data_IF_083193094045
#
_entry.id   IF_083193094045
#
_cell.length_a   1.000
_cell.length_b   1.000
_cell.length_c   1.000
_cell.angle_alpha   90.00
_cell.angle_beta   90.00
_cell.angle_gamma   90.00
#
_symmetry.space_group_name_H-M   'P 1'
#
loop_
_entity.id
_entity.type
_entity.pdbx_description
1 polymer ?
#
# COMPACT_ATOMS: atom_id res chain seq x y z
N UNK A 1 56.24 20.08 -26.40
CA UNK A 1 56.49 19.26 -24.90
C UNK A 1 55.36 19.48 -24.38
N UNK A 2 54.24 18.57 -24.30
CA UNK A 2 53.17 18.69 -23.35
C UNK A 2 53.33 18.01 -22.17
N UNK A 3 53.46 18.87 -21.41
CA UNK A 3 53.40 17.99 -19.49
C UNK A 3 51.82 18.22 -19.47
N UNK A 4 51.59 16.82 -18.69
CA UNK A 4 50.58 16.45 -18.31
C UNK A 4 50.86 16.46 -16.93
N UNK A 5 49.93 16.97 -16.35
CA UNK A 5 50.35 16.88 -14.77
C UNK A 5 49.07 15.68 -13.88
N UNK A 6 49.77 14.80 -13.36
CA UNK A 6 48.51 13.81 -12.98
C UNK A 6 47.58 14.35 -12.17
N UNK A 7 46.51 13.42 -11.42
CA UNK A 7 45.64 13.92 -10.47
C UNK A 7 45.79 13.09 -9.18
N UNK A 8 46.14 14.02 -8.43
CA UNK A 8 46.35 13.65 -6.52
C UNK A 8 45.15 13.05 -6.22
N UNK A 9 45.52 11.84 -6.16
CA UNK A 9 44.49 10.60 -5.49
C UNK A 9 45.02 11.04 -3.76
N UNK A 10 44.25 12.08 -3.51
CA UNK A 10 44.32 12.22 -2.17
C UNK A 10 43.36 10.76 -0.82
N UNK A 11 44.71 10.06 -0.56
CA UNK A 11 43.60 9.11 0.82
C UNK A 11 42.43 9.75 1.82
N UNK A 12 41.78 8.51 2.24
CA UNK A 12 40.83 8.28 3.41
C UNK A 12 40.73 7.09 3.40
N UNK A 13 41.64 6.85 4.40
CA UNK A 13 42.01 5.72 4.93
C UNK A 13 40.63 5.91 6.06
N UNK A 14 39.52 5.50 5.98
CA UNK A 14 38.71 4.87 7.34
C UNK A 14 38.93 3.97 8.27
N UNK A 15 39.84 3.31 8.27
CA UNK A 15 39.98 2.25 9.88
C UNK A 15 37.87 2.67 10.67
N UNK A 16 37.38 1.87 10.59
CA UNK A 16 36.17 1.97 10.84
C UNK A 16 36.27 0.68 11.58
N UNK A 17 37.07 0.18 13.09
CA UNK A 17 37.08 -0.68 14.02
C UNK A 17 35.64 -1.08 14.52
N UNK A 18 35.52 -2.22 14.80
CA UNK A 18 34.59 -3.15 15.65
C UNK A 18 33.61 -2.17 16.87
N UNK A 19 32.65 -2.29 16.72
CA UNK A 19 32.08 -2.25 18.15
C UNK A 19 30.56 -2.26 18.01
N UNK A 20 30.04 -2.99 17.97
CA UNK A 20 28.29 -2.59 18.89
C UNK A 20 28.03 -3.96 18.56
N UNK A 21 27.98 -5.06 19.89
CA UNK A 21 26.92 -5.20 20.71
C UNK A 21 25.78 -6.33 20.52
N UNK A 22 26.01 -7.56 20.29
CA UNK A 22 24.93 -8.62 20.74
C UNK A 22 24.19 -8.19 21.56
N UNK A 23 23.31 -7.42 21.29
CA UNK A 23 21.78 -7.53 22.39
C UNK A 23 20.68 -8.41 22.36
N UNK A 24 20.76 -9.26 23.27
CA UNK A 24 20.30 -10.82 23.97
C UNK A 24 18.72 -10.48 23.08
N UNK A 25 18.55 -12.30 23.34
CA UNK A 25 17.49 -12.42 23.16
C UNK A 25 16.36 -12.45 24.36
N UNK A 26 15.59 -11.51 24.32
CA UNK A 26 14.11 -11.75 25.81
C UNK A 26 13.15 -12.44 24.74
N UNK A 27 12.87 -13.56 25.12
CA UNK A 27 11.75 -14.05 25.14
C UNK A 27 10.59 -14.07 26.05
N UNK A 28 9.82 -13.86 25.72
CA UNK A 28 8.21 -12.96 26.54
C UNK A 28 7.55 -14.24 26.11
N UNK A 29 7.40 -15.48 26.13
CA UNK A 29 6.30 -16.04 26.30
C UNK A 29 4.56 -15.24 27.43
N UNK A 30 3.77 -14.78 26.92
CA UNK A 30 2.52 -14.67 27.30
C UNK A 30 1.48 -15.48 26.74
N UNK A 31 1.06 -16.82 27.42
CA UNK A 31 0.25 -17.60 26.88
C UNK A 31 -1.32 -16.84 27.44
N UNK A 32 -1.99 -16.62 26.67
CA UNK A 32 -3.44 -15.75 27.13
C UNK A 32 -4.82 -16.65 26.21
N UNK A 33 -5.20 -17.99 26.31
CA UNK A 33 -6.36 -19.07 26.19
C UNK A 33 -7.23 -17.80 26.67
N UNK A 34 -8.15 -17.37 26.32
CA UNK A 34 -9.39 -16.99 26.73
C UNK A 34 -10.73 -17.69 25.91
N UNK A 35 -10.86 -18.67 26.31
CA UNK A 35 -12.02 -19.62 25.96
C UNK A 35 -13.12 -18.72 26.55
N UNK A 36 -14.39 -18.84 25.86
CA UNK A 36 -15.88 -19.07 26.11
C UNK A 36 -16.72 -18.77 25.17
N UNK A 37 -17.15 -19.52 24.29
CA UNK A 37 -18.84 -19.13 23.64
C UNK A 37 -19.71 -18.64 23.94
N UNK A 38 -20.42 -17.49 22.87
CA UNK A 38 -21.42 -16.85 23.43
C UNK A 38 -22.54 -17.41 22.32
N UNK A 39 -23.27 -18.15 22.10
CA UNK A 39 -24.54 -18.55 21.41
C UNK A 39 -25.37 -17.82 21.98
N UNK A 40 -26.23 -17.03 21.75
CA UNK A 40 -27.27 -16.21 21.88
C UNK A 40 -28.28 -16.42 20.91
N UNK A 41 -29.00 -17.65 20.87
CA UNK A 41 -30.68 -17.86 20.36
C UNK A 41 -31.54 -17.24 20.80
N UNK A 42 -32.02 -16.16 20.33
CA UNK A 42 -33.49 -15.38 20.91
C UNK A 42 -34.28 -16.04 20.00
N UNK A 43 -34.86 -16.86 20.39
CA UNK A 43 -35.97 -17.43 19.72
C UNK A 43 -37.37 -16.79 19.76
N UNK A 44 -38.62 -15.98 19.42
CA UNK A 44 -39.58 -15.81 19.51
C UNK A 44 -40.41 -14.70 18.39
N UNK A 45 -41.18 -14.89 17.29
CA UNK A 45 -42.46 -14.62 17.61
C UNK A 45 -42.94 -15.24 15.84
N UNK A 46 -43.25 -15.89 15.36
CA UNK A 46 -44.12 -16.24 14.72
C UNK A 46 -45.19 -15.41 14.06
N UNK A 47 -45.44 -14.50 13.23
CA UNK A 47 -47.03 -14.09 13.19
C UNK A 47 -47.06 -14.39 11.90
N UNK A 48 -48.09 -14.84 11.48
CA UNK A 48 -48.44 -15.61 10.44
C UNK A 48 -49.43 -14.39 10.30
N UNK A 49 -49.46 -13.69 8.90
CA UNK A 49 -50.47 -13.17 8.13
C UNK A 49 -50.28 -13.33 6.61
N UNK A 50 -50.99 -13.64 6.13
CA UNK A 50 -51.48 -14.15 4.71
C UNK A 50 -50.84 -13.05 2.95
N UNK A 51 -50.52 -14.52 2.57
CA UNK A 51 -50.24 -14.17 1.31
C UNK A 51 -51.28 -12.75 0.15
N UNK A 52 -50.36 -12.38 -0.77
CA UNK A 52 -50.29 -11.65 -1.60
C UNK A 52 -49.22 -12.08 -2.50
N UNK A 53 -49.75 -13.41 -3.74
CA UNK A 53 -48.81 -13.57 -4.56
C UNK A 53 -48.93 -12.24 -5.75
N UNK A 54 -47.77 -11.07 -5.93
CA UNK A 54 -47.21 -10.80 -6.75
C UNK A 54 -46.33 -10.99 -7.43
N UNK A 55 -45.82 -12.00 -8.59
CA UNK A 55 -44.95 -12.82 -9.15
C UNK A 55 -44.23 -11.65 -9.50
N UNK A 56 -43.44 -10.68 -9.59
CA UNK A 56 -42.57 -10.53 -10.69
C UNK A 56 -42.12 -11.17 -11.85
N UNK A 57 -42.24 -10.65 -12.83
CA UNK A 57 -41.82 -11.71 -13.82
C UNK A 57 -40.24 -11.69 -13.86
N UNK A 58 -39.58 -12.82 -14.03
CA UNK A 58 -38.36 -13.58 -13.75
C UNK A 58 -37.60 -12.61 -15.34
N UNK A 59 -37.18 -11.04 -15.37
CA UNK A 59 -36.19 -10.85 -16.42
C UNK A 59 -34.80 -10.72 -15.39
N UNK A 60 -34.18 -12.19 -15.18
CA UNK A 60 -32.69 -11.78 -15.16
C UNK A 60 -31.97 -11.81 -16.25
N UNK A 61 -32.66 -10.43 -16.98
CA UNK A 61 -31.22 -9.70 -17.50
C UNK A 61 -30.06 -10.30 -16.67
N UNK A 62 -29.19 -11.21 -17.61
CA UNK A 62 -27.88 -11.58 -17.38
C UNK A 62 -27.05 -10.53 -17.63
N UNK A 63 -27.30 -9.95 -16.51
CA UNK A 63 -25.73 -9.02 -16.48
C UNK A 63 -24.98 -9.13 -17.22
N UNK A 64 -24.16 -8.12 -18.20
CA UNK A 64 -23.08 -8.49 -18.95
C UNK A 64 -21.98 -8.76 -18.28
N UNK A 65 -21.37 -9.98 -19.20
CA UNK A 65 -20.21 -9.93 -18.47
C UNK A 65 -18.96 -8.68 -18.13
N UNK A 66 -19.18 -8.80 -16.78
CA UNK A 66 -18.02 -7.49 -16.69
C UNK A 66 -16.70 -7.21 -17.74
N UNK A 67 -16.84 -6.27 -18.53
CA UNK A 67 -16.00 -6.07 -19.92
C UNK A 67 -14.33 -6.05 -18.72
N UNK A 68 -13.31 -6.85 -19.38
CA UNK A 68 -12.01 -7.05 -18.26
C UNK A 68 -11.48 -5.27 -18.14
N UNK A 69 -11.61 -4.72 -17.10
CA UNK A 69 -11.05 -3.59 -16.96
C UNK A 69 -9.79 -3.19 -17.93
N UNK A 70 -10.08 -2.26 -18.89
CA UNK A 70 -8.84 -1.76 -19.43
C UNK A 70 -7.86 -1.55 -18.43
N UNK A 71 -6.30 -1.90 -18.72
CA UNK A 71 -5.17 -2.24 -17.83
C UNK A 71 -5.27 -0.81 -17.16
N UNK A 72 -4.89 -1.24 -15.83
CA UNK A 72 -4.88 0.04 -15.22
C UNK A 72 -3.66 1.05 -15.21
N UNK A 73 -3.86 1.99 -15.77
CA UNK A 73 -2.76 3.27 -16.25
C UNK A 73 -1.97 3.30 -14.50
N UNK A 74 -0.78 3.68 -14.67
CA UNK A 74 0.28 3.42 -13.71
C UNK A 74 -0.49 4.84 -12.66
N UNK A 75 -1.01 5.88 -12.17
CA UNK A 75 -1.49 6.67 -11.96
C UNK A 75 -2.60 6.42 -11.14
N UNK A 76 -3.42 5.19 -11.82
CA UNK A 76 -4.84 4.46 -10.86
C UNK A 76 -3.86 3.84 -9.98
N UNK A 77 -3.23 3.00 -10.52
CA UNK A 77 -2.44 1.92 -9.38
C UNK A 77 -1.65 3.17 -8.15
N UNK A 78 -1.45 3.81 -8.45
CA UNK A 78 -0.39 4.89 -7.31
C UNK A 78 -1.87 5.19 -6.64
N UNK A 79 -2.72 5.68 -6.95
CA UNK A 79 -4.11 6.20 -6.47
C UNK A 79 -4.61 5.01 -5.68
N UNK A 80 -4.98 3.97 -6.24
CA UNK A 80 -5.66 2.80 -5.55
C UNK A 80 -4.66 2.35 -4.02
N UNK A 81 -3.25 2.28 -4.34
CA UNK A 81 -2.15 2.21 -3.19
C UNK A 81 -2.27 3.04 -1.86
N UNK A 82 -2.12 4.35 -2.74
CA UNK A 82 -2.56 5.74 -1.77
C UNK A 82 -4.00 5.32 -1.02
N UNK A 83 -5.50 4.93 -1.65
CA UNK A 83 -6.51 5.01 -0.71
C UNK A 83 -6.29 3.30 -0.12
N UNK A 84 -6.15 2.45 -0.27
CA UNK A 84 -6.08 0.91 0.36
C UNK A 84 -5.02 1.71 1.45
N UNK A 85 -4.09 2.64 1.64
CA UNK A 85 -3.47 2.86 2.70
C UNK A 85 -4.37 3.36 3.59
N UNK A 86 -5.04 4.86 3.05
CA UNK A 86 -5.60 5.90 3.69
C UNK A 86 -6.63 5.00 4.18
N UNK A 87 -8.09 4.34 3.61
CA UNK A 87 -8.70 2.70 4.99
C UNK A 87 -8.44 1.94 5.35
N UNK A 88 -7.39 1.82 5.44
CA UNK A 88 -6.71 0.98 6.40
C UNK A 88 -6.81 -0.71 5.77
N UNK A 89 -6.57 -0.77 4.62
CA UNK A 89 -7.10 -2.08 3.71
C UNK A 89 -5.43 -2.33 3.16
N UNK A 90 -4.92 -2.53 4.01
CA UNK A 90 -3.57 -3.36 3.66
C UNK A 90 -2.82 -4.44 2.92
N UNK A 91 -4.24 -5.22 2.99
CA UNK A 91 -3.96 -6.13 2.36
C UNK A 91 -4.07 -6.21 0.73
N UNK A 92 -4.63 -5.37 0.27
CA UNK A 92 -4.83 -4.53 -0.89
C UNK A 92 -4.05 -3.56 -1.55
N UNK A 93 -3.23 -3.09 -0.05
CA UNK A 93 -2.25 -1.94 -0.75
C UNK A 93 -0.65 -2.75 -1.17
N UNK A 94 -0.85 -3.88 -0.56
CA UNK A 94 0.42 -5.27 -0.32
C UNK A 94 0.17 -5.78 -1.94
N UNK A 95 -0.73 -6.40 -2.21
CA UNK A 95 -1.05 -7.01 -3.83
C UNK A 95 -0.69 -5.87 -4.42
N UNK A 96 -0.29 -4.66 -4.51
CA UNK A 96 -0.18 -3.51 -5.50
C UNK A 96 1.11 -3.55 -5.67
N UNK A 97 2.45 -4.04 -4.56
CA UNK A 97 3.51 -4.23 -4.63
C UNK A 97 4.19 -5.05 -4.61
N UNK A 98 5.42 -4.76 -5.84
CA UNK A 98 6.12 -6.33 -6.50
C UNK A 98 7.78 -5.94 -6.12
N UNK A 99 8.43 -7.29 -5.73
CA UNK A 99 9.75 -6.93 -5.68
C UNK A 99 10.15 -6.66 -4.50
N UNK A 100 11.78 -6.12 -3.92
CA UNK A 100 12.38 -6.40 -2.96
C UNK A 100 11.43 -5.51 -1.81
N UNK A 101 10.66 -4.46 -2.35
CA UNK A 101 9.60 -4.04 -1.14
C UNK A 101 8.59 -4.84 -0.72
N UNK A 102 8.17 -6.06 -1.82
CA UNK A 102 7.12 -6.93 -0.80
C UNK A 102 7.10 -7.82 0.39
N UNK A 103 8.45 -8.01 0.17
CA UNK A 103 9.30 -8.37 1.41
C UNK A 103 9.71 -7.88 2.76
N UNK A 104 9.89 -6.12 2.56
CA UNK A 104 10.21 -5.22 3.29
C UNK A 104 8.84 -4.78 3.84
N UNK A 105 7.71 -4.84 3.23
CA UNK A 105 6.55 -4.48 4.24
C UNK A 105 6.13 -5.44 5.00
N UNK A 106 6.53 -5.27 6.00
CA UNK A 106 5.93 -5.65 7.28
C UNK A 106 4.63 -5.30 7.27
N UNK A 107 3.94 -5.85 7.72
CA UNK A 107 2.77 -5.72 8.57
C UNK A 107 2.85 -4.35 9.55
N UNK A 108 4.03 -4.11 10.77
CA UNK A 108 4.02 -3.60 11.17
C UNK A 108 4.39 -1.97 10.54
N UNK A 109 5.29 -2.05 9.68
CA UNK A 109 5.79 -0.68 8.44
C UNK A 109 4.45 -0.26 8.12
N UNK A 110 3.93 -1.16 7.46
CA UNK A 110 1.97 -0.27 6.41
C UNK A 110 1.42 0.26 7.73
N UNK A 111 1.60 -0.43 8.88
CA UNK A 111 0.75 0.14 10.02
C UNK A 111 1.09 1.48 10.04
N UNK A 112 2.32 1.53 10.38
CA UNK A 112 3.66 2.85 10.49
C UNK A 112 2.90 3.88 9.56
N UNK A 113 3.06 3.43 8.50
CA UNK A 113 2.55 4.49 7.59
C UNK A 113 0.98 4.72 7.00
N UNK A 114 0.49 3.97 7.69
CA UNK A 114 -1.25 3.91 8.03
C UNK A 114 -1.75 5.50 9.06
N UNK A 115 -0.89 4.98 10.20
CA UNK A 115 -1.22 6.04 11.01
C UNK A 115 -0.66 7.07 10.97
N UNK A 116 0.00 7.70 9.84
CA UNK A 116 0.72 8.93 9.09
C UNK A 116 -0.24 9.28 8.03
N UNK A 117 -0.41 8.39 7.41
CA UNK A 117 -1.45 8.65 6.19
C UNK A 117 -3.46 8.80 6.47
N UNK A 118 -3.35 8.78 7.96
CA UNK A 118 -5.06 8.32 7.87
C UNK A 118 -5.55 10.28 8.16
N UNK A 119 -4.45 10.86 8.50
CA UNK A 119 -4.93 12.34 8.01
C UNK A 119 -4.88 12.95 6.93
N UNK A 120 -4.25 12.10 5.78
CA UNK A 120 -3.64 12.29 4.54
C UNK A 120 -4.26 12.27 3.48
N UNK A 121 -4.49 13.48 2.75
CA UNK A 121 -5.29 13.93 1.20
C UNK A 121 -4.47 13.85 0.47
N UNK A 122 -4.99 13.10 -0.49
CA UNK A 122 -4.31 12.93 -2.39
C UNK A 122 -4.29 14.25 -2.82
N UNK A 123 -3.68 15.49 -3.08
CA UNK A 123 -4.00 16.59 -3.86
C UNK A 123 -3.38 16.22 -5.41
N UNK A 124 -2.43 16.09 -5.81
CA UNK A 124 -2.37 15.44 -7.22
C UNK A 124 -1.37 14.56 -7.31
N UNK A 125 -1.94 13.87 -8.41
CA UNK A 125 -0.86 12.90 -9.12
C UNK A 125 -0.44 12.91 -10.62
N UNK A 126 0.76 13.07 -10.72
CA UNK A 126 1.30 13.16 -12.35
C UNK A 126 1.86 11.99 -12.36
N UNK A 127 1.79 11.39 -13.95
CA UNK A 127 3.08 10.68 -14.44
C UNK A 127 3.87 11.65 -15.34
N UNK A 128 5.27 11.31 -14.73
CA UNK A 128 6.22 11.72 -15.19
C UNK A 128 7.22 11.29 -16.61
N UNK A 129 6.93 9.91 -16.26
CA UNK A 129 8.09 9.01 -17.36
C UNK A 129 7.40 8.04 -17.85
N UNK A 130 7.20 7.44 -19.22
CA UNK A 130 6.91 6.07 -19.00
C UNK A 130 7.75 5.52 -20.45
N UNK A 131 8.10 4.58 -19.79
CA UNK A 131 9.60 3.91 -21.02
C UNK A 131 9.23 1.93 -20.65
N UNK A 132 8.34 1.82 -21.85
CA UNK A 132 7.93 0.65 -21.84
C UNK A 132 6.86 -0.06 -21.06
N UNK A 133 8.00 -0.97 -20.27
CA UNK A 133 7.09 -1.73 -18.76
C UNK A 133 7.58 -0.82 -17.91
N UNK A 134 8.17 -0.05 -17.76
CA UNK A 134 8.44 1.04 -16.39
C UNK A 134 7.57 2.41 -16.63
N UNK A 135 7.54 2.70 -15.47
CA UNK A 135 6.32 3.95 -15.22
C UNK A 135 7.35 4.75 -13.82
N UNK A 136 7.03 6.29 -13.84
CA UNK A 136 7.30 6.94 -13.03
C UNK A 136 6.29 8.15 -12.50
N UNK A 137 5.43 8.00 -11.38
CA UNK A 137 4.47 8.77 -10.74
C UNK A 137 4.78 9.31 -9.65
N UNK A 138 4.25 10.73 -9.75
CA UNK A 138 4.65 11.54 -8.53
C UNK A 138 3.24 11.62 -8.25
N UNK A 139 2.94 11.57 -6.25
CA UNK A 139 1.92 11.79 -5.67
C UNK A 139 2.49 13.03 -4.47
N UNK A 140 1.92 14.24 -5.00
CA UNK A 140 1.60 15.05 -3.57
C UNK A 140 0.40 14.60 -2.84
N UNK A 141 0.55 14.53 -1.51
CA UNK A 141 -0.12 14.18 -0.44
C UNK A 141 0.05 14.67 0.45
N UNK A 142 -1.25 15.76 0.74
CA UNK A 142 -1.33 16.77 1.98
C UNK A 142 -1.69 16.21 3.31
N UNK A 143 -1.08 16.49 3.98
CA UNK A 143 -1.63 16.00 5.76
C UNK A 143 -1.92 17.38 6.70
N UNK A 144 -2.98 17.47 7.07
CA UNK A 144 -3.22 18.21 8.26
C UNK A 144 -2.90 18.08 9.65
N UNK A 145 -1.94 18.51 9.98
CA UNK A 145 -1.52 18.64 11.93
C UNK A 145 -2.10 19.34 12.80
N UNK A 146 -3.12 19.56 12.23
CA UNK A 146 -4.02 20.67 13.22
C UNK A 146 -3.36 22.06 13.32
N UNK A 147 -2.05 22.38 12.96
CA UNK A 147 -1.50 23.40 12.81
C UNK A 147 -0.94 24.03 11.68
N UNK A 148 -0.65 23.48 10.77
CA UNK A 148 -0.65 23.80 9.61
C UNK A 148 -0.60 22.69 8.65
N UNK A 149 -1.23 23.18 7.40
CA UNK A 149 -1.19 21.69 6.16
C UNK A 149 0.32 21.74 5.61
N UNK A 150 1.08 20.38 6.06
CA UNK A 150 1.80 19.65 5.07
C UNK A 150 1.92 19.12 3.91
N UNK A 151 2.71 19.34 2.82
CA UNK A 151 2.73 18.96 1.60
C UNK A 151 3.76 17.80 1.48
N UNK A 152 3.68 16.45 1.10
CA UNK A 152 4.88 16.02 0.78
C UNK A 152 4.55 14.99 -0.39
N UNK A 153 5.80 15.37 -1.37
CA UNK A 153 5.75 14.68 -2.54
C UNK A 153 6.51 13.23 -2.60
N UNK A 154 6.17 12.55 -3.27
CA UNK A 154 6.91 10.76 -3.03
C UNK A 154 6.51 10.63 -4.75
N UNK A 155 7.71 9.86 -4.74
CA UNK A 155 7.67 9.58 -6.30
C UNK A 155 7.31 7.45 -6.25
N UNK A 156 6.96 7.13 -7.12
CA UNK A 156 6.27 5.90 -7.18
C UNK A 156 7.02 5.16 -8.36
N UNK A 157 7.70 4.54 -8.33
CA UNK A 157 8.26 3.86 -9.79
C UNK A 157 7.84 2.44 -9.56
N UNK A 158 6.99 2.58 -10.77
CA UNK A 158 6.04 1.08 -11.31
C UNK A 158 6.52 0.43 -12.44
N UNK A 159 6.82 -0.97 -12.12
CA UNK A 159 6.85 -1.65 -13.27
C UNK A 159 6.13 -2.64 -13.92
N UNK A 160 5.60 -3.08 -15.07
CA UNK A 160 4.54 -3.66 -16.03
C UNK A 160 4.92 -5.47 -15.57
N UNK A 161 3.90 -5.83 -15.51
CA UNK A 161 4.01 -7.64 -15.27
C UNK A 161 3.02 -8.01 -15.52
N UNK A 162 3.05 -8.99 -16.45
CA UNK A 162 1.80 -9.81 -17.01
C UNK A 162 1.29 -9.02 -17.63
N UNK A 163 1.08 -7.92 -17.66
CA UNK A 163 0.79 -7.08 -18.43
C UNK A 163 -0.08 -5.52 -17.99
N UNK A 164 0.07 -6.15 -16.57
CA UNK A 164 -0.57 -5.78 -15.43
C UNK A 164 0.60 -3.95 -14.45
N UNK A 165 0.32 -3.18 -13.81
CA UNK A 165 1.43 -2.03 -13.61
C UNK A 165 1.45 -2.79 -11.73
N UNK A 166 1.95 -2.53 -11.40
CA UNK A 166 3.12 -2.60 -10.03
C UNK A 166 3.91 -1.45 -9.47
N UNK A 167 3.85 -1.26 -7.86
CA UNK A 167 4.47 -0.37 -7.45
C UNK A 167 5.49 -1.53 -7.18
N UNK A 168 6.57 -0.77 -7.85
CA UNK A 168 8.34 -1.69 -7.23
C UNK A 168 8.87 -1.09 -6.45
N UNK A 169 8.74 0.44 -6.53
CA UNK A 169 9.67 1.42 -4.87
C UNK A 169 8.93 2.49 -4.90
N UNK A 170 8.71 2.98 -4.02
CA UNK A 170 8.57 4.63 -3.51
C UNK A 170 10.13 5.08 -2.75
N UNK A 171 9.87 6.28 -3.39
CA UNK A 171 11.33 7.45 -3.12
C UNK A 171 10.82 8.70 -2.53
N UNK A 172 11.41 8.81 -1.35
CA UNK A 172 10.89 9.58 -0.54
C UNK A 172 12.08 11.03 0.07
#
# INVERSE_FOLDING_TARGET
MLMWTQPNTGNSNRDSKKSTRRNLLAAAAVVSTTVLAGCSSAAGTSTDEASTSEQPADSAEKAPDPEPDPPASPDAVVRKYLTALTEGNFHEAEELVIGIQAQRVSESYVQEMAERATDAEIEELHVEEVDGDMATVVATVSADTGVMQKFQETQFLLARWEGEWFIENAIY
#
